data_IF_454817540214
#
_entry.id   IF_454817540214
#
_cell.length_a   1.000
_cell.length_b   1.000
_cell.length_c   1.000
_cell.angle_alpha   90.00
_cell.angle_beta   90.00
_cell.angle_gamma   90.00
#
_symmetry.space_group_name_H-M   'P 1'
#
loop_
_entity.id
_entity.type
_entity.pdbx_description
1 polymer ?
#
# COMPACT_ATOMS: atom_id res chain seq x y z
N UNK A 1 1.40 -16.59 -10.51
CA UNK A 1 0.78 -16.68 -8.75
C UNK A 1 1.49 -15.35 -8.52
N UNK A 2 0.11 -14.21 -8.39
CA UNK A 2 0.54 -12.66 -8.19
C UNK A 2 0.44 -12.60 -6.46
N UNK A 3 1.56 -11.45 -6.11
CA UNK A 3 0.97 -11.52 -4.62
C UNK A 3 -0.25 -10.65 -4.04
N UNK A 4 -0.68 -10.97 -2.91
CA UNK A 4 -2.60 -10.57 -3.17
C UNK A 4 -2.42 -9.97 -1.97
N UNK A 5 -2.27 -8.61 -1.42
CA UNK A 5 -2.03 -7.72 -0.22
C UNK A 5 -3.55 -7.43 0.15
N UNK A 6 -3.96 -7.78 1.03
CA UNK A 6 -5.47 -7.31 1.75
C UNK A 6 -4.82 -6.00 3.05
N UNK A 7 -5.72 -4.69 2.75
CA UNK A 7 -5.36 -4.00 3.91
C UNK A 7 -5.98 -4.66 5.74
N UNK A 8 -6.27 -5.49 5.52
CA UNK A 8 -5.75 -6.12 7.21
C UNK A 8 -4.75 -6.38 7.79
N UNK A 9 -3.75 -6.83 6.42
CA UNK A 9 -2.60 -7.19 6.70
C UNK A 9 -1.05 -5.94 7.06
N UNK A 10 -2.06 -5.16 6.20
CA UNK A 10 -1.35 -3.49 6.05
C UNK A 10 -1.54 -2.86 7.21
N UNK A 11 -2.85 -2.83 7.74
CA UNK A 11 -3.21 -1.66 8.81
C UNK A 11 -2.30 -2.88 10.37
N UNK A 12 -2.51 -3.94 9.98
CA UNK A 12 -1.64 -4.47 11.43
C UNK A 12 -0.05 -4.77 11.14
N UNK A 13 0.44 -4.54 10.50
CA UNK A 13 1.48 -4.42 10.69
C UNK A 13 2.45 -3.15 10.06
N UNK A 14 1.66 -2.08 8.95
CA UNK A 14 2.16 -0.89 8.48
C UNK A 14 2.16 0.20 9.84
N UNK A 15 3.24 0.95 9.59
CA UNK A 15 3.24 1.93 11.34
C UNK A 15 2.78 3.78 10.05
N UNK A 16 2.00 4.34 11.20
CA UNK A 16 1.76 5.34 10.49
C UNK A 16 3.16 6.28 9.47
N UNK A 17 3.26 6.93 8.76
CA UNK A 17 3.85 7.23 7.79
C UNK A 17 4.89 6.86 7.14
N UNK A 18 4.49 5.10 7.16
CA UNK A 18 5.56 4.07 6.53
C UNK A 18 5.11 3.68 4.89
N UNK A 19 6.04 3.66 4.10
CA UNK A 19 5.78 3.39 2.86
C UNK A 19 5.60 2.00 2.12
N UNK A 20 4.55 0.98 2.07
CA UNK A 20 4.59 -0.30 1.75
C UNK A 20 4.54 -0.44 0.28
N UNK A 21 5.21 -1.32 0.28
CA UNK A 21 5.00 -2.17 -1.66
C UNK A 21 4.74 -3.39 -1.73
N UNK A 22 3.40 -3.71 -2.83
CA UNK A 22 2.66 -4.99 -3.35
C UNK A 22 3.09 -5.43 -4.37
N UNK A 23 4.31 -6.18 -4.59
CA UNK A 23 4.36 -6.25 -6.18
C UNK A 23 3.26 -7.09 -6.63
N UNK A 24 1.92 -6.77 -6.74
CA UNK A 24 1.03 -7.37 -7.29
C UNK A 24 -0.50 -6.49 -6.86
N UNK A 25 -1.43 -7.40 -6.54
CA UNK A 25 -3.11 -6.48 -6.35
C UNK A 25 -3.14 -6.29 -5.14
N UNK A 26 -3.66 -5.14 -4.79
CA UNK A 26 -4.52 -4.70 -3.31
C UNK A 26 -5.54 -5.18 -3.61
N UNK A 27 -6.31 -5.74 -2.28
CA UNK A 27 -7.55 -5.86 -2.31
C UNK A 27 -8.20 -5.04 -1.15
N UNK A 28 -9.39 -4.80 -0.56
CA UNK A 28 -10.11 -4.24 0.10
C UNK A 28 -10.71 -5.25 0.92
N UNK A 29 -9.84 -6.22 1.37
CA UNK A 29 -9.98 -7.13 2.24
C UNK A 29 -9.93 -6.42 3.87
N UNK A 30 -10.86 -6.53 4.96
CA UNK A 30 -10.25 -5.58 6.02
C UNK A 30 -10.73 -3.90 5.95
N UNK A 31 -10.27 -3.40 6.53
CA UNK A 31 -10.40 -1.78 7.10
C UNK A 31 -8.61 -1.66 7.39
N UNK A 32 -8.12 -0.14 6.95
CA UNK A 32 -7.26 0.26 7.15
C UNK A 32 -7.86 2.33 8.10
N UNK A 33 -7.03 2.03 8.66
CA UNK A 33 -7.23 3.48 9.37
C UNK A 33 -5.61 4.48 9.54
N UNK A 34 -4.59 3.64 9.15
CA UNK A 34 -3.54 4.20 9.28
C UNK A 34 -3.51 4.82 8.29
N UNK A 35 -2.41 6.17 8.34
CA UNK A 35 -1.93 7.29 7.27
C UNK A 35 -0.46 6.65 6.48
N UNK A 36 -0.81 5.47 5.91
CA UNK A 36 0.29 5.02 5.12
C UNK A 36 0.42 5.13 3.91
N UNK A 37 1.58 5.15 2.90
CA UNK A 37 1.73 5.04 1.63
C UNK A 37 1.61 3.48 1.31
N UNK A 38 0.58 3.47 0.04
CA UNK A 38 0.99 1.98 -0.28
C UNK A 38 1.20 2.33 -1.94
N UNK A 39 1.95 1.37 -2.13
CA UNK A 39 2.78 1.29 -3.56
C UNK A 39 2.51 0.15 -4.46
N UNK A 40 1.26 -0.45 -5.20
CA UNK A 40 1.34 -1.28 -5.81
C UNK A 40 1.16 -1.17 -7.42
N UNK A 41 1.15 -2.64 -7.89
CA UNK A 41 1.15 -2.60 -9.38
C UNK A 41 -0.46 -2.49 -10.28
N UNK A 42 -1.06 -2.91 -9.45
CA UNK A 42 -3.00 -2.49 -9.08
C UNK A 42 -3.47 -2.39 -7.96
N UNK A 43 -4.26 -1.75 -7.85
CA UNK A 43 -5.33 -1.80 -6.59
C UNK A 43 -6.89 -2.03 -6.75
N UNK A 44 -7.77 -2.89 -6.20
CA UNK A 44 -8.65 -2.49 -6.00
C UNK A 44 -9.61 -1.04 -5.93
N UNK A 45 -10.55 -0.59 -6.76
CA UNK A 45 -11.55 1.17 -6.41
C UNK A 45 -11.84 0.57 -4.93
N UNK A 46 -12.44 -0.04 -4.36
CA UNK A 46 -12.74 -0.26 -3.04
C UNK A 46 -11.18 0.27 -2.05
N UNK A 47 -9.75 -0.99 -2.54
CA UNK A 47 -8.62 -0.40 -1.95
C UNK A 47 -8.09 1.09 -1.49
N UNK A 48 -8.29 1.51 -2.87
CA UNK A 48 -7.62 2.22 -3.15
C UNK A 48 -8.66 3.69 -2.29
N UNK A 49 -10.22 3.35 -2.33
CA UNK A 49 -10.36 4.38 -2.00
C UNK A 49 -10.81 4.45 -0.11
N UNK A 50 -10.65 3.17 0.36
CA UNK A 50 -10.41 2.76 1.59
C UNK A 50 -9.00 3.29 2.70
N UNK A 51 -7.95 3.01 1.14
CA UNK A 51 -6.81 3.82 1.51
C UNK A 51 -6.42 5.42 1.72
N UNK A 52 -7.56 6.33 0.94
CA UNK A 52 -7.46 7.36 0.77
C UNK A 52 -8.34 8.38 1.59
N UNK A 53 -9.77 7.48 2.44
CA UNK A 53 -10.52 7.64 3.26
C UNK A 53 -9.84 7.78 4.60
N UNK A 54 -8.85 6.56 4.51
CA UNK A 54 -7.83 6.64 6.01
C UNK A 54 -7.07 7.93 6.55
N UNK A 55 -6.57 9.03 5.01
CA UNK A 55 -6.33 9.77 4.90
C UNK A 55 -4.80 9.08 4.50
N UNK A 56 -4.49 8.00 4.07
CA UNK A 56 -3.06 7.22 3.33
C UNK A 56 -3.18 8.03 2.10
N UNK A 57 -2.11 7.38 0.87
CA UNK A 57 -1.54 7.60 0.03
C UNK A 57 -1.51 6.56 -0.93
N UNK A 58 -2.29 6.42 -2.07
CA UNK A 58 -1.72 5.18 -2.97
C UNK A 58 -1.30 5.97 -4.25
N UNK A 59 -0.07 5.10 -4.79
CA UNK A 59 1.03 5.46 -5.64
C UNK A 59 1.07 3.77 -6.44
N UNK A 60 2.08 4.41 -7.45
CA UNK A 60 2.29 2.83 -8.43
C UNK A 60 4.00 2.84 -8.00
N UNK A 61 4.63 1.31 -8.28
CA UNK A 61 5.67 0.97 -8.11
C UNK A 61 6.53 2.12 -8.30
N UNK A 62 6.24 2.10 -10.07
CA UNK A 62 6.76 3.13 -10.69
C UNK A 62 7.24 4.74 -9.97
N UNK A 63 5.98 4.98 -9.19
CA UNK A 63 6.09 6.93 -8.44
C UNK A 63 6.96 6.71 -7.75
N UNK A 64 6.40 5.45 -6.96
CA UNK A 64 7.10 5.05 -5.95
C UNK A 64 8.40 4.68 -6.31
N UNK A 65 9.34 4.53 -7.24
CA UNK A 65 10.64 4.79 -7.42
C UNK A 65 11.27 5.68 -8.12
N UNK A 66 10.28 6.67 -7.94
CA UNK A 66 10.35 8.37 -8.99
C UNK A 66 10.69 9.16 -7.63
N UNK A 67 9.70 9.10 -6.75
CA UNK A 67 9.86 9.86 -5.29
C UNK A 67 11.17 9.48 -4.27
N UNK A 68 11.11 7.95 -4.30
CA UNK A 68 12.15 7.48 -3.62
C UNK A 68 12.59 5.78 -4.06
N UNK A 69 14.07 6.60 -4.97
CA UNK A 69 14.98 5.77 -5.72
C UNK A 69 15.75 5.01 -4.75
N UNK A 70 16.21 5.65 -3.23
CA UNK A 70 16.34 4.73 -2.74
C UNK A 70 15.84 3.53 -2.04
N UNK A 71 14.75 3.33 -1.69
CA UNK A 71 13.52 2.35 -1.09
C UNK A 71 14.34 3.02 0.33
N UNK A 72 14.73 3.66 0.64
CA UNK A 72 14.40 3.97 2.29
C UNK A 72 13.61 3.90 3.53
N UNK A 73 13.20 3.21 4.17
CA UNK A 73 12.08 2.90 5.18
C UNK A 73 10.73 2.08 4.24
N UNK A 74 10.80 1.59 2.83
CA UNK A 74 9.63 0.51 2.37
C UNK A 74 10.15 -0.85 2.84
N UNK A 75 8.41 -1.31 3.38
CA UNK A 75 8.25 -2.24 3.65
C UNK A 75 7.50 -3.19 2.38
N UNK A 76 8.14 -4.33 1.86
CA UNK A 76 7.36 -4.84 0.55
C UNK A 76 6.04 -5.99 1.72
N UNK A 77 5.22 -6.53 0.72
CA UNK A 77 4.26 -6.96 1.35
C UNK A 77 3.13 -7.69 0.75
N UNK A 78 2.97 -8.83 0.48
CA UNK A 78 2.56 -10.37 -0.35
C UNK A 78 1.76 -11.27 0.70
#
# INVERSE_FOLDING_TARGET
MWAEANLSKIQKYAKDGETIIVPGKVLAAGEIDKKVTVAAYSFSAKAAAAIVAAGGKTMTIRELMEENPQGSKVRIMG
#
